data_IF_194796641814
#
_entry.id   IF_194796641814
#
_cell.length_a   1.000
_cell.length_b   1.000
_cell.length_c   1.000
_cell.angle_alpha   90.00
_cell.angle_beta   90.00
_cell.angle_gamma   90.00
#
_symmetry.space_group_name_H-M   'P 1'
#
loop_
_entity.id
_entity.type
_entity.pdbx_description
1 polymer ?
#
# COMPACT_ATOMS: atom_id res chain seq x y z
N UNK A 1 9.59 -15.49 -6.64
CA UNK A 1 9.59 -14.45 -6.23
C UNK A 1 10.02 -13.84 -4.77
N UNK A 2 10.53 -14.89 -4.06
CA UNK A 2 11.59 -14.68 -2.96
C UNK A 2 12.94 -14.73 -2.86
N UNK A 3 13.65 -15.37 -4.20
CA UNK A 3 14.96 -15.61 -3.98
C UNK A 3 15.35 -14.00 -4.40
N UNK A 4 14.76 -13.41 -5.67
CA UNK A 4 15.15 -11.74 -6.16
C UNK A 4 13.71 -11.10 -6.60
N UNK A 5 13.53 -10.59 -5.03
CA UNK A 5 11.91 -10.00 -5.05
C UNK A 5 12.29 -8.89 -6.31
N UNK A 6 13.14 -7.99 -5.89
CA UNK A 6 13.90 -6.48 -6.89
C UNK A 6 14.10 -6.96 -8.63
N UNK A 7 13.55 -8.02 -8.96
CA UNK A 7 13.97 -8.62 -10.58
C UNK A 7 12.27 -9.24 -10.62
N UNK A 8 11.44 -9.52 -10.08
CA UNK A 8 9.93 -9.59 -10.65
C UNK A 8 8.79 -8.87 -11.12
N UNK A 9 8.91 -9.06 -12.18
CA UNK A 9 7.60 -8.58 -12.96
C UNK A 9 6.21 -9.30 -11.71
N UNK A 10 5.90 -8.19 -11.54
CA UNK A 10 4.51 -8.21 -10.37
C UNK A 10 3.30 -7.60 -11.22
N UNK A 11 2.41 -8.36 -11.42
CA UNK A 11 1.16 -7.56 -11.58
C UNK A 11 -0.27 -8.19 -11.47
N UNK A 12 -1.54 -7.77 -11.37
CA UNK A 12 -2.75 -7.88 -10.55
C UNK A 12 -3.01 -8.88 -11.75
N UNK A 13 -3.21 -8.32 -12.89
CA UNK A 13 -4.49 -9.23 -14.30
C UNK A 13 -3.22 -8.65 -15.15
N UNK A 14 -3.68 -9.33 -16.62
CA UNK A 14 -3.48 -9.47 -18.10
C UNK A 14 -4.81 -9.30 -18.91
N UNK A 15 -4.14 -10.09 -19.68
CA UNK A 15 -5.30 -10.37 -21.32
C UNK A 15 -5.77 -11.72 -21.03
N UNK A 16 -4.70 -12.49 -20.48
CA UNK A 16 -5.73 -13.80 -20.11
C UNK A 16 -5.99 -14.32 -18.96
N UNK A 17 -5.54 -13.65 -17.70
CA UNK A 17 -6.18 -13.52 -16.68
C UNK A 17 -7.99 -13.16 -16.52
N UNK A 18 -8.12 -12.09 -17.22
CA UNK A 18 -9.05 -10.91 -17.33
C UNK A 18 -10.25 -12.08 -18.00
N UNK A 19 -9.57 -12.65 -19.10
CA UNK A 19 -10.65 -13.57 -20.04
C UNK A 19 -11.11 -14.97 -19.37
N UNK A 20 -10.22 -15.40 -18.15
CA UNK A 20 -10.52 -16.85 -17.70
C UNK A 20 -11.31 -16.82 -16.21
N UNK A 21 -10.74 -15.47 -15.53
CA UNK A 21 -10.61 -15.78 -14.09
C UNK A 21 -11.19 -13.98 -13.81
N UNK A 22 -11.51 -13.15 -13.97
CA UNK A 22 -11.23 -11.68 -13.60
C UNK A 22 -11.34 -11.37 -11.96
N UNK A 23 -10.64 -10.55 -11.42
CA UNK A 23 -10.64 -10.50 -9.92
C UNK A 23 -11.98 -9.00 -10.58
N UNK A 24 -12.86 -9.12 -9.46
CA UNK A 24 -14.01 -8.07 -9.79
C UNK A 24 -14.23 -7.82 -8.53
N UNK A 25 -13.73 -8.29 -6.90
CA UNK A 25 -14.22 -7.18 -5.68
C UNK A 25 -12.52 -6.99 -5.05
N UNK A 26 -12.25 -6.08 -4.73
CA UNK A 26 -11.07 -5.25 -4.08
C UNK A 26 -9.88 -5.13 -4.85
N UNK A 27 -10.09 -5.40 -6.24
CA UNK A 27 -9.05 -5.21 -7.30
C UNK A 27 -7.46 -4.18 -6.69
N UNK A 28 -8.10 -3.45 -6.30
CA UNK A 28 -7.46 -1.97 -5.65
C UNK A 28 -6.38 -2.19 -4.63
N UNK A 29 -6.83 -2.84 -4.05
CA UNK A 29 -6.39 -4.08 -2.85
C UNK A 29 -4.82 -4.52 -3.20
N UNK A 30 -5.09 -5.04 -4.28
CA UNK A 30 -3.80 -5.80 -4.99
C UNK A 30 -3.12 -5.13 -5.84
N UNK A 31 -3.73 -3.97 -6.43
CA UNK A 31 -2.25 -2.69 -7.01
C UNK A 31 -1.86 -2.18 -5.56
N UNK A 32 -2.63 -1.84 -4.51
CA UNK A 32 -1.73 -1.35 -3.53
C UNK A 32 -0.71 -2.11 -3.08
N UNK A 33 -0.88 -3.79 -3.12
CA UNK A 33 0.18 -4.79 -2.47
C UNK A 33 1.52 -4.37 -3.46
N UNK A 34 1.31 -4.49 -4.82
CA UNK A 34 2.41 -4.99 -5.58
C UNK A 34 2.79 -3.20 -6.13
N UNK A 35 2.33 -2.36 -5.84
CA UNK A 35 3.31 -1.11 -6.12
C UNK A 35 3.53 -0.32 -5.00
N UNK A 36 3.43 -1.13 -3.81
CA UNK A 36 4.11 -0.80 -2.44
C UNK A 36 5.49 -1.93 -1.88
N UNK A 37 5.22 -2.71 -3.13
CA UNK A 37 6.36 -3.71 -2.36
C UNK A 37 7.38 -3.87 -3.69
N UNK A 38 8.40 -4.93 -3.57
CA UNK A 38 9.62 -4.90 -4.17
C UNK A 38 9.15 -5.47 -5.64
N UNK A 39 10.01 -4.83 -6.87
CA UNK A 39 9.24 -6.00 -8.27
C UNK A 39 9.36 -4.69 -9.27
N UNK A 40 8.48 -5.06 -10.23
CA UNK A 40 8.53 -4.28 -11.25
C UNK A 40 7.11 -4.38 -11.75
N UNK A 41 6.23 -3.36 -10.83
CA UNK A 41 4.69 -3.51 -10.74
C UNK A 41 4.20 -3.32 -12.32
N UNK A 42 3.25 -3.68 -12.93
CA UNK A 42 3.00 -3.56 -13.98
C UNK A 42 1.16 -3.77 -13.83
N UNK A 43 1.05 -2.38 -14.30
CA UNK A 43 -0.90 -2.16 -14.68
C UNK A 43 -1.20 -2.02 -15.63
N UNK A 44 -2.59 -3.03 -15.54
CA UNK A 44 -3.31 -3.70 -16.59
C UNK A 44 -3.94 -2.45 -17.35
N UNK A 45 -4.17 -2.27 -18.68
CA UNK A 45 -4.51 -0.81 -18.74
C UNK A 45 -6.10 -0.74 -19.18
N UNK A 46 -6.68 -2.01 -19.02
CA UNK A 46 -8.42 -2.28 -19.24
C UNK A 46 -8.62 -1.61 -17.31
N UNK A 47 -7.78 -1.98 -16.60
CA UNK A 47 -8.21 -1.75 -14.56
C UNK A 47 -8.08 -0.24 -14.91
N UNK A 48 -7.09 0.51 -15.37
CA UNK A 48 -6.79 1.52 -15.20
C UNK A 48 -7.95 2.30 -15.80
N UNK A 49 -8.26 2.49 -17.07
CA UNK A 49 -9.02 2.90 -17.98
C UNK A 49 -10.46 2.66 -17.97
N UNK A 50 -10.81 1.42 -17.84
CA UNK A 50 -12.50 0.89 -18.08
C UNK A 50 -12.69 0.35 -16.62
N UNK A 51 -12.28 0.46 -15.49
CA UNK A 51 -12.46 0.05 -14.10
C UNK A 51 -12.31 1.00 -13.14
N UNK A 52 -12.15 2.73 -13.90
CA UNK A 52 -11.84 3.55 -13.35
C UNK A 52 -11.13 3.66 -11.58
N UNK A 53 -9.99 2.73 -11.70
CA UNK A 53 -9.20 2.80 -10.73
C UNK A 53 -8.07 3.74 -10.83
N UNK A 54 -7.95 4.75 -11.95
CA UNK A 54 -6.81 5.79 -12.46
C UNK A 54 -7.16 7.07 -11.13
N UNK A 55 -7.96 7.09 -11.03
CA UNK A 55 -8.75 8.54 -10.26
C UNK A 55 -7.96 9.60 -10.13
N UNK A 56 -7.22 10.28 -11.19
CA UNK A 56 -6.59 11.18 -11.27
C UNK A 56 -6.54 12.62 -9.95
N UNK A 57 -5.84 12.95 -9.32
CA UNK A 57 -5.59 13.53 -8.48
C UNK A 57 -6.89 12.91 -7.04
N UNK A 58 -6.62 11.89 -7.19
CA UNK A 58 -7.25 11.34 -5.58
C UNK A 58 -6.57 10.22 -5.13
N UNK A 59 -6.12 10.50 -3.75
CA UNK A 59 -5.10 9.82 -2.67
C UNK A 59 -5.84 8.02 -3.00
N UNK A 60 -7.04 7.87 -3.75
CA UNK A 60 -7.82 6.49 -3.68
C UNK A 60 -7.29 5.72 -4.72
N UNK A 61 -6.62 6.37 -5.51
CA UNK A 61 -6.44 5.41 -7.11
C UNK A 61 -5.16 5.03 -7.50
N UNK A 62 -5.19 4.35 -8.32
CA UNK A 62 -3.66 3.64 -8.91
C UNK A 62 -2.67 5.01 -9.13
N UNK A 63 -3.23 6.08 -9.41
CA UNK A 63 -2.49 7.35 -9.64
C UNK A 63 -1.34 7.67 -8.60
N UNK A 64 -2.30 7.84 -7.52
CA UNK A 64 -1.87 7.60 -6.24
C UNK A 64 -0.61 6.71 -5.84
N UNK A 65 -0.48 5.75 -5.99
CA UNK A 65 0.06 4.07 -6.04
C UNK A 65 1.20 4.59 -6.30
N UNK A 66 1.29 4.75 -8.21
CA UNK A 66 2.26 4.94 -8.64
C UNK A 66 3.20 6.07 -8.11
N UNK A 67 2.58 7.00 -8.18
CA UNK A 67 3.59 8.38 -7.20
C UNK A 67 4.31 7.99 -5.92
N UNK A 68 3.70 7.20 -5.11
CA UNK A 68 4.32 6.54 -3.63
C UNK A 68 5.19 5.50 -4.36
N UNK A 69 4.98 4.61 -5.46
CA UNK A 69 6.25 3.71 -5.75
C UNK A 69 7.29 4.88 -6.13
N UNK A 70 7.01 5.34 -7.18
CA UNK A 70 8.30 6.45 -7.96
C UNK A 70 8.55 6.94 -7.26
N UNK A 71 7.99 7.63 -5.60
CA UNK A 71 8.83 8.72 -5.39
C UNK A 71 9.41 7.90 -3.81
N UNK A 72 8.93 6.99 -3.64
CA UNK A 72 8.95 6.63 -1.70
C UNK A 72 8.95 5.37 -1.74
N UNK A 73 8.78 4.38 -2.17
CA UNK A 73 9.35 2.95 -2.05
C UNK A 73 10.25 2.56 -2.87
N UNK A 74 11.57 2.21 -2.17
CA UNK A 74 12.78 1.90 -2.03
C UNK A 74 12.98 0.97 -0.34
N UNK A 75 14.14 0.55 -0.68
CA UNK A 75 15.07 -0.77 0.25
C UNK A 75 13.67 -1.93 0.29
N UNK A 76 14.25 -2.90 1.00
CA UNK A 76 13.61 -4.15 1.19
C UNK A 76 12.37 -4.21 2.06
N UNK A 77 10.82 -4.63 1.71
CA UNK A 77 10.26 -5.21 2.57
C UNK A 77 10.09 -5.81 3.30
N UNK A 78 9.79 -5.08 4.87
CA UNK A 78 9.81 -5.79 5.96
C UNK A 78 8.73 -6.17 7.05
N UNK A 79 8.04 -6.99 7.01
CA UNK A 79 6.71 -7.51 7.41
C UNK A 79 6.92 -6.77 9.18
N UNK A 80 5.88 -6.09 9.61
CA UNK A 80 5.92 -5.74 11.03
C UNK A 80 4.90 -6.38 11.92
N UNK A 81 3.87 -6.38 10.79
CA UNK A 81 2.67 -7.59 11.94
C UNK A 81 2.08 -7.59 10.33
N UNK A 82 1.42 -9.43 10.81
CA UNK A 82 0.33 -10.25 9.84
C UNK A 82 -0.42 -10.70 10.51
N UNK A 83 -1.70 -10.94 10.70
CA UNK A 83 -2.61 -12.06 10.85
C UNK A 83 -3.58 -12.16 9.58
N UNK A 84 -4.70 -12.84 9.59
CA UNK A 84 -5.77 -12.74 8.83
C UNK A 84 -6.40 -11.43 8.43
N UNK A 85 -6.56 -11.10 8.88
CA UNK A 85 -6.93 -9.39 9.20
C UNK A 85 -6.26 -8.54 8.82
N UNK A 86 -5.17 -7.97 9.04
CA UNK A 86 -4.50 -6.89 9.07
C UNK A 86 -2.92 -7.40 8.37
N UNK A 87 -2.59 -6.98 7.75
CA UNK A 87 -0.78 -6.86 7.15
C UNK A 87 -0.61 -5.14 7.43
N UNK A 88 0.82 -5.05 7.65
CA UNK A 88 1.54 -4.13 8.10
C UNK A 88 2.98 -4.37 7.65
N UNK A 89 3.62 -3.77 6.61
CA UNK A 89 5.14 -3.82 6.04
C UNK A 89 5.36 -2.37 5.77
N UNK A 90 6.70 -2.48 6.23
CA UNK A 90 7.72 -0.82 5.70
C UNK A 90 8.53 -1.26 4.50
N UNK A 91 8.78 -0.15 4.04
CA UNK A 91 10.06 0.11 3.26
C UNK A 91 10.71 1.00 3.37
N UNK A 92 12.10 0.18 3.92
CA UNK A 92 13.29 1.64 4.57
C UNK A 92 13.32 3.12 4.06
N UNK A 93 13.25 2.80 2.86
CA UNK A 93 13.85 3.75 1.51
C UNK A 93 15.25 4.00 1.67
N UNK A 94 15.66 4.94 0.69
CA UNK A 94 17.31 4.84 0.32
C UNK A 94 17.60 6.46 0.55
N UNK A 95 18.83 7.00 0.19
CA UNK A 95 19.50 8.21 -0.19
C UNK A 95 18.26 9.49 -0.71
N UNK A 96 17.37 8.79 -1.82
CA UNK A 96 16.69 10.03 -2.63
C UNK A 96 15.32 9.21 -2.26
N UNK A 97 14.52 8.79 -1.60
CA UNK A 97 13.27 8.24 -1.15
C UNK A 97 12.93 7.59 0.29
N UNK A 98 12.24 8.39 0.58
CA UNK A 98 11.99 8.69 1.96
C UNK A 98 11.72 7.04 2.76
N UNK A 99 10.90 6.11 1.59
CA UNK A 99 10.35 4.72 2.67
C UNK A 99 8.91 4.97 2.79
N UNK A 100 8.24 3.90 3.58
CA UNK A 100 6.79 4.05 3.48
C UNK A 100 6.70 2.63 4.28
N UNK A 101 5.14 3.17 4.66
CA UNK A 101 4.59 1.75 5.61
C UNK A 101 3.02 1.66 5.27
N UNK A 102 3.05 0.42 4.77
CA UNK A 102 2.09 0.25 4.10
C UNK A 102 1.04 -0.68 5.02
N UNK A 103 -0.46 -0.50 5.35
CA UNK A 103 -0.99 -1.27 5.93
C UNK A 103 -2.86 -1.43 5.08
N UNK A 104 -2.53 -2.84 5.14
CA UNK A 104 -4.17 -3.55 4.14
C UNK A 104 -4.86 -4.06 5.63
N UNK A 105 -6.06 -3.74 5.16
CA UNK A 105 -7.41 -4.21 6.46
C UNK A 105 -8.17 -5.72 5.38
N UNK A 106 -8.41 -6.48 6.15
CA UNK A 106 -9.13 -7.51 5.21
C UNK A 106 -10.63 -7.09 5.97
N UNK A 107 -10.62 -6.36 7.26
CA UNK A 107 -12.07 -6.28 7.92
C UNK A 107 -13.11 -5.62 7.90
N UNK A 108 -14.30 -5.74 8.20
CA UNK A 108 -15.29 -4.67 7.80
C UNK A 108 -15.31 -3.49 8.77
N UNK A 109 -14.08 -3.12 9.17
CA UNK A 109 -14.19 -2.22 10.27
C UNK A 109 -12.73 -1.57 9.90
N UNK A 110 -12.35 -0.45 10.74
CA UNK A 110 -11.22 0.15 10.78
C UNK A 110 -10.40 -0.32 11.81
N UNK A 111 -9.14 -1.09 11.37
CA UNK A 111 -7.94 -1.76 12.11
C UNK A 111 -6.97 -1.04 12.16
N UNK A 112 -6.19 -1.64 13.36
CA UNK A 112 -4.95 -0.99 13.28
C UNK A 112 -4.04 -2.49 14.49
N UNK A 113 -2.60 -1.87 14.41
CA UNK A 113 -1.60 -2.70 15.30
C UNK A 113 -0.70 -1.74 15.58
N UNK A 114 -0.10 -2.22 17.31
CA UNK A 114 1.02 -1.49 17.40
C UNK A 114 2.19 -2.06 16.69
N UNK A 115 2.90 -0.86 16.12
CA UNK A 115 4.15 -2.00 15.55
C UNK A 115 5.57 -0.85 15.66
N UNK A 116 6.55 -1.81 15.73
CA UNK A 116 7.82 -0.41 15.44
C UNK A 116 8.43 -0.27 14.11
N UNK A 117 8.45 0.73 13.90
CA UNK A 117 9.11 1.23 12.52
C UNK A 117 10.52 1.75 12.53
N UNK A 118 11.04 1.81 11.33
CA UNK A 118 12.30 2.70 11.75
C UNK A 118 12.67 4.00 11.86
N UNK A 119 11.81 4.81 12.09
CA UNK A 119 11.36 5.88 12.12
C UNK A 119 11.12 6.71 13.59
N UNK A 120 11.79 7.52 14.29
CA UNK A 120 11.83 7.61 15.65
C UNK A 120 11.24 8.83 15.92
N UNK A 121 10.25 9.40 16.90
CA UNK A 121 9.67 11.07 16.90
C UNK A 121 9.49 11.31 15.45
N UNK A 122 8.77 10.69 14.45
CA UNK A 122 8.79 11.19 13.00
C UNK A 122 7.60 11.10 12.81
N UNK A 123 6.67 11.98 12.34
CA UNK A 123 5.60 12.19 11.89
C UNK A 123 5.44 11.30 10.21
N UNK A 124 3.84 10.56 10.40
CA UNK A 124 3.73 9.66 9.38
C UNK A 124 2.60 9.73 9.45
N UNK A 125 2.26 10.52 7.50
CA UNK A 125 1.04 10.94 6.94
C UNK A 125 0.53 10.11 5.96
N UNK A 126 -0.58 9.89 5.80
CA UNK A 126 -1.51 9.04 4.70
C UNK A 126 -0.69 9.99 3.70
N UNK A 127 -0.35 9.26 1.84
CA UNK A 127 -0.47 9.52 0.82
C UNK A 127 -1.55 8.96 -0.13
N UNK A 128 -1.82 8.21 0.49
CA UNK A 128 -2.73 6.78 -0.48
C UNK A 128 -3.53 6.20 0.38
N UNK A 129 -4.89 6.33 0.16
CA UNK A 129 -5.42 5.37 1.15
C UNK A 129 -6.95 5.39 0.15
N UNK A 130 -7.49 4.01 0.59
CA UNK A 130 -8.97 3.68 0.27
C UNK A 130 -9.71 2.99 1.17
N UNK A 131 -11.05 2.98 1.44
CA UNK A 131 -11.91 1.77 2.12
C UNK A 131 -12.90 1.70 1.26
N UNK A 132 -14.12 0.90 1.75
CA UNK A 132 -15.34 0.00 1.29
C UNK A 132 -16.33 1.41 2.08
N UNK A 133 -17.39 2.01 1.25
CA UNK A 133 -18.39 2.97 1.27
C UNK A 133 -17.41 4.30 2.33
N UNK A 134 -17.07 4.86 1.51
CA UNK A 134 -16.16 6.05 1.99
C UNK A 134 -15.93 6.39 3.40
N UNK A 135 -14.96 5.35 3.49
CA UNK A 135 -14.77 5.75 5.32
C UNK A 135 -13.80 6.44 6.15
N UNK A 136 -13.80 7.34 5.08
CA UNK A 136 -13.07 8.58 5.98
C UNK A 136 -11.55 8.48 5.57
N UNK A 137 -10.65 9.14 6.06
CA UNK A 137 -9.40 9.41 5.74
C UNK A 137 -8.13 9.15 7.27
N UNK A 138 -7.63 7.98 6.45
CA UNK A 138 -6.50 7.90 7.76
C UNK A 138 -5.99 9.29 8.41
N UNK A 139 -5.42 8.97 9.76
CA UNK A 139 -4.86 9.60 10.67
C UNK A 139 -3.69 10.18 10.77
N UNK A 140 -2.99 11.43 10.58
CA UNK A 140 -1.46 11.19 10.94
C UNK A 140 -0.83 10.87 12.07
N UNK A 141 0.10 9.84 11.95
CA UNK A 141 0.80 9.83 14.08
C UNK A 141 1.90 10.23 13.63
N UNK A 142 2.19 9.84 14.77
CA UNK A 142 3.59 9.94 15.23
C UNK A 142 4.21 9.22 16.17
N UNK A 143 5.40 8.59 15.49
CA UNK A 143 6.35 7.78 16.34
C UNK A 143 6.56 8.18 17.39
N UNK A 144 7.21 7.18 18.52
CA UNK A 144 7.30 7.70 19.65
C UNK A 144 8.99 7.57 19.70
N UNK A 145 10.30 7.87 20.66
CA UNK A 145 10.98 7.89 21.00
C UNK A 145 11.99 5.77 20.79
N UNK A 146 11.22 5.44 20.45
CA UNK A 146 11.48 3.91 19.83
C UNK A 146 11.30 3.66 18.50
N UNK A 147 10.43 4.41 17.48
CA UNK A 147 9.72 4.10 16.52
C UNK A 147 8.55 3.29 16.88
N UNK A 148 7.72 3.29 17.83
CA UNK A 148 6.38 2.78 18.36
C UNK A 148 5.19 3.31 17.84
N UNK A 149 4.54 3.07 17.02
CA UNK A 149 2.89 3.52 16.71
C UNK A 149 2.04 2.79 16.23
N UNK A 150 0.70 3.16 16.63
CA UNK A 150 -0.26 2.11 16.02
C UNK A 150 -0.71 3.29 14.25
N UNK A 151 -1.06 2.09 13.53
CA UNK A 151 -1.12 2.67 11.90
C UNK A 151 -2.04 2.29 11.51
N UNK A 152 -3.63 2.83 10.79
CA UNK A 152 -4.43 2.28 10.82
C UNK A 152 -5.17 2.47 9.37
N UNK A 153 -6.06 0.97 9.33
CA UNK A 153 -6.35 1.11 7.33
C UNK A 153 -7.89 1.36 7.75
N UNK A 154 -8.31 1.88 6.61
CA UNK A 154 -10.38 1.68 6.17
C UNK A 154 -10.61 0.08 6.11
N UNK A 155 -12.15 0.06 6.79
CA UNK A 155 -12.95 -1.29 6.46
C UNK A 155 -12.39 -1.51 5.04
N UNK A 156 -12.10 -3.10 4.45
CA UNK A 156 -11.59 -3.58 3.06
C UNK A 156 -10.64 -2.52 2.56
N UNK A 157 -10.15 -2.31 2.85
CA UNK A 157 -9.12 -1.15 2.43
C UNK A 157 -7.84 -1.31 2.94
N UNK A 158 -6.71 0.01 2.29
CA UNK A 158 -5.79 0.15 2.52
C UNK A 158 -5.19 1.34 3.51
N UNK A 159 -4.06 1.54 3.88
CA UNK A 159 -3.39 2.89 3.84
C UNK A 159 -2.04 3.06 3.33
N UNK A 160 -1.42 4.13 3.32
CA UNK A 160 0.50 3.99 2.76
C UNK A 160 0.39 5.56 3.22
N UNK A 161 1.30 4.78 4.49
CA UNK A 161 1.89 6.27 5.49
C UNK A 161 3.33 6.40 5.38
N UNK A 162 3.56 7.79 4.80
CA UNK A 162 4.99 8.55 4.32
C UNK A 162 5.76 9.27 5.78
N UNK A 163 7.14 9.18 5.84
CA UNK A 163 7.65 9.83 7.01
C UNK A 163 7.67 11.21 6.36
N UNK A 164 7.42 12.26 7.26
CA UNK A 164 7.90 13.72 6.85
C UNK A 164 8.58 14.46 8.12
#
# INVERSE_FOLDING_TARGET
MWDRPAQAVTFVENHDVVRDSPIINDKLLAYAFILTHEGYPCVFWQDYFNWDLAQPNNQSGIDALIKVHEQNAAGPAQVLFVNDDLYIMQRPGNANQSGLVFVLNNTGGWNSAWIQTRWVNTRLAPAAWRGRDDAGTPQEKWTNDSGWVDLWAPPRGYAVYLPK
#
